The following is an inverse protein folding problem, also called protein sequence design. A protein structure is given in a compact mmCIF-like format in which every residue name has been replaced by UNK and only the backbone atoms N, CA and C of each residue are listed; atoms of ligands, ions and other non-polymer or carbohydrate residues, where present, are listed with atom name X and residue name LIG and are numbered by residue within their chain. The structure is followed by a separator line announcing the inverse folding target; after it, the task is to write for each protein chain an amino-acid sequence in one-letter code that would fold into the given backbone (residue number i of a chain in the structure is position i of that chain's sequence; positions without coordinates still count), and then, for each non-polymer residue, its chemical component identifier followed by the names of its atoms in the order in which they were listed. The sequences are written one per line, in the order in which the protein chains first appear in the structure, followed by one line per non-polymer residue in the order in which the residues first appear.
data_IF_286267477558
#
_entry.id   IF_286267477558
#
_cell.length_a   1.000
_cell.length_b   1.000
_cell.length_c   1.000
_cell.angle_alpha   90.00
_cell.angle_beta   90.00
_cell.angle_gamma   90.00
#
_symmetry.space_group_name_H-M   'P 1'
#
loop_
_entity.id
_entity.type
_entity.pdbx_description
1 polymer ?
#
# COMPACT_ATOMS: atom_id res chain seq x y z
N UNK A 1 -11.20 -4.68 7.62
CA UNK A 1 -10.57 -4.40 6.43
C UNK A 1 -11.44 -5.17 5.07
N UNK A 2 -11.71 -6.82 5.52
CA UNK A 2 -12.57 -7.15 4.42
C UNK A 2 -13.94 -6.50 4.41
N UNK A 3 -14.33 -5.42 4.72
CA UNK A 3 -15.56 -5.26 5.20
C UNK A 3 -15.70 -4.22 3.59
N UNK A 4 -14.50 -3.23 3.87
CA UNK A 4 -14.46 -2.25 3.12
C UNK A 4 -13.97 -2.49 1.61
N UNK A 5 -13.04 -3.59 1.54
CA UNK A 5 -12.80 -4.14 0.59
C UNK A 5 -13.92 -4.64 -0.95
N UNK A 6 -14.85 -5.38 0.15
CA UNK A 6 -16.29 -6.04 -0.63
C UNK A 6 -17.20 -4.59 -1.01
N UNK A 7 -17.12 -3.45 0.16
CA UNK A 7 -17.73 -2.48 -0.47
C UNK A 7 -17.18 -1.79 -1.50
N UNK A 8 -15.82 -1.51 -1.88
CA UNK A 8 -15.25 -0.93 -2.80
C UNK A 8 -15.53 -1.64 -3.92
N UNK A 9 -15.72 -3.17 -3.98
CA UNK A 9 -15.65 -4.28 -4.85
C UNK A 9 -17.38 -3.90 -6.13
N UNK A 10 -18.30 -4.09 -4.69
CA UNK A 10 -19.82 -3.54 -4.46
C UNK A 10 -20.17 -1.77 -5.76
N UNK A 11 -19.16 -0.97 -5.08
CA UNK A 11 -19.24 0.59 -5.59
C UNK A 11 -18.71 0.02 -6.77
N UNK A 12 -17.62 -0.24 -7.07
CA UNK A 12 -16.75 -0.08 -8.23
C UNK A 12 -17.83 -1.11 -9.76
N UNK A 13 -18.60 -2.13 -9.31
CA UNK A 13 -19.85 -2.91 -10.40
C UNK A 13 -20.58 -1.93 -10.34
N UNK A 14 -21.22 -0.85 -9.52
CA UNK A 14 -22.01 -0.27 -9.75
C UNK A 14 -21.80 1.10 -10.27
N UNK A 15 -20.65 1.42 -10.39
CA UNK A 15 -20.07 2.60 -11.27
C UNK A 15 -19.65 1.69 -12.66
N UNK A 16 -19.98 0.78 -13.06
CA UNK A 16 -19.83 0.19 -14.31
C UNK A 16 -21.56 0.61 -15.14
N UNK A 17 -22.28 0.54 -14.31
CA UNK A 17 -23.70 0.73 -14.71
C UNK A 17 -24.33 2.38 -14.90
N UNK A 18 -23.63 2.77 -13.99
CA UNK A 18 -23.44 4.63 -13.74
C UNK A 18 -22.27 4.99 -13.71
N UNK A 19 -21.62 5.16 -14.52
CA UNK A 19 -20.21 5.52 -13.89
C UNK A 19 -20.43 7.25 -13.62
N UNK A 20 -20.91 8.24 -13.21
CA UNK A 20 -21.35 9.32 -12.98
C UNK A 20 -22.28 9.09 -11.71
N UNK A 21 -22.52 8.05 -10.76
CA UNK A 21 -23.46 7.98 -9.86
C UNK A 21 -22.15 8.46 -8.81
N UNK A 22 -23.39 10.17 -8.09
CA UNK A 22 -22.40 10.80 -7.16
C UNK A 22 -22.28 9.90 -6.11
N UNK A 23 -23.89 9.01 -5.87
CA UNK A 23 -23.65 8.26 -4.40
C UNK A 23 -22.74 7.40 -3.90
N UNK A 24 -22.31 6.27 -5.50
CA UNK A 24 -21.25 5.60 -5.29
C UNK A 24 -19.98 5.64 -5.88
N UNK A 25 -19.87 7.12 -5.71
CA UNK A 25 -18.29 7.51 -5.99
C UNK A 25 -18.08 8.61 -4.39
N UNK A 26 -19.36 8.89 -4.25
CA UNK A 26 -18.92 8.75 -2.27
C UNK A 26 -18.77 8.26 -1.64
N UNK A 27 -19.61 7.05 -2.08
CA UNK A 27 -19.18 5.45 -1.45
C UNK A 27 -17.71 4.94 -1.47
N UNK A 28 -17.02 4.94 -2.75
CA UNK A 28 -15.88 4.88 -2.62
C UNK A 28 -14.47 5.62 -2.24
N UNK A 29 -15.03 7.09 -1.78
CA UNK A 29 -13.88 7.25 -1.09
C UNK A 29 -13.96 7.21 0.04
N UNK A 30 -15.30 7.19 0.72
CA UNK A 30 -15.29 6.95 2.08
C UNK A 30 -15.08 5.56 2.78
N UNK A 31 -15.20 4.59 1.71
CA UNK A 31 -14.36 3.51 1.86
C UNK A 31 -12.54 3.73 1.71
N UNK A 32 -12.44 4.22 0.77
CA UNK A 32 -10.96 4.39 0.46
C UNK A 32 -10.28 5.61 2.05
N UNK A 33 -11.17 6.20 2.38
CA UNK A 33 -10.85 6.88 3.45
C UNK A 33 -10.81 5.87 4.80
N UNK A 34 -11.38 5.09 5.01
CA UNK A 34 -11.44 4.41 6.35
C UNK A 34 -10.75 3.01 6.21
N UNK A 35 -10.42 2.65 5.02
CA UNK A 35 -8.76 1.81 4.64
C UNK A 35 -7.48 2.31 5.12
N UNK A 36 -7.68 3.77 4.71
CA UNK A 36 -6.72 4.59 4.68
C UNK A 36 -6.51 4.71 6.12
N UNK A 37 -7.49 5.10 6.93
CA UNK A 37 -7.65 5.37 8.63
C UNK A 37 -7.30 4.00 9.14
N UNK A 38 -7.78 2.80 8.80
CA UNK A 38 -7.47 1.37 9.25
C UNK A 38 -5.85 1.31 9.00
N UNK A 39 -5.04 1.43 7.82
CA UNK A 39 -3.88 0.97 7.68
C UNK A 39 -2.97 2.28 8.44
N UNK A 40 -3.25 3.28 8.43
CA UNK A 40 -2.61 3.98 9.08
C UNK A 40 -2.89 5.38 9.91
N UNK A 41 -4.29 4.57 10.61
CA UNK A 41 -4.63 6.20 11.95
C UNK A 41 -5.03 7.16 10.85
N UNK A 42 -5.28 8.09 12.20
CA UNK A 42 -5.85 9.57 11.52
C UNK A 42 -5.06 10.34 11.04
N UNK A 43 -4.21 10.05 10.16
CA UNK A 43 -3.20 10.93 9.17
C UNK A 43 -4.08 11.47 7.95
N UNK A 44 -4.27 12.77 8.03
CA UNK A 44 -4.43 13.13 6.96
C UNK A 44 -3.56 12.74 5.52
N UNK A 45 -3.94 12.63 4.29
CA UNK A 45 -3.54 12.68 2.99
C UNK A 45 -1.87 13.73 2.67
N UNK A 46 -2.02 14.46 3.61
CA UNK A 46 -0.66 15.53 3.29
C UNK A 46 0.09 15.11 4.68
N UNK A 47 0.08 15.06 5.77
CA UNK A 47 0.89 13.83 6.72
C UNK A 47 1.68 12.30 6.02
N UNK A 48 0.54 11.98 5.26
CA UNK A 48 1.22 10.37 4.62
C UNK A 48 2.09 11.11 3.59
N UNK A 49 2.15 12.08 2.91
CA UNK A 49 3.08 12.37 1.72
C UNK A 49 4.53 13.22 2.40
N UNK A 50 4.13 14.01 3.06
CA UNK A 50 5.03 14.29 3.89
C UNK A 50 6.01 13.46 4.93
N UNK A 51 4.97 12.20 5.68
CA UNK A 51 5.99 11.18 5.75
C UNK A 51 6.47 10.25 5.04
N UNK A 52 6.41 10.07 3.66
CA UNK A 52 6.54 9.31 2.60
C UNK A 52 7.90 10.03 2.23
N UNK A 53 7.63 11.26 2.06
CA UNK A 53 9.13 12.56 1.94
C UNK A 53 10.12 12.81 2.60
N UNK A 54 9.83 12.38 3.90
CA UNK A 54 10.99 12.62 4.78
C UNK A 54 11.45 10.75 4.99
N UNK A 55 10.30 9.91 5.02
CA UNK A 55 11.13 8.33 4.43
C UNK A 55 11.97 8.21 3.24
N UNK A 56 11.83 8.68 2.24
CA UNK A 56 12.40 9.05 1.38
C UNK A 56 13.77 9.90 1.22
N UNK A 57 14.26 10.56 2.71
CA UNK A 57 15.70 11.10 2.67
C UNK A 57 16.05 10.60 3.85
N UNK A 58 15.66 9.36 4.51
CA UNK A 58 16.36 8.46 5.43
C UNK A 58 17.31 7.66 4.45
N UNK A 59 18.46 7.60 5.64
CA UNK A 59 19.96 7.29 4.24
C UNK A 59 19.87 5.13 4.76
N UNK A 60 18.87 4.86 5.70
CA UNK A 60 18.71 3.20 5.40
C UNK A 60 17.82 2.98 4.64
N UNK A 61 16.58 3.90 4.07
CA UNK A 61 15.35 3.78 3.55
C UNK A 61 15.81 3.79 2.03
N UNK A 62 17.10 4.52 1.88
CA UNK A 62 18.12 4.76 0.62
C UNK A 62 18.78 3.28 0.61
N UNK A 63 19.24 3.46 0.94
CA UNK A 63 20.16 2.13 1.21
C UNK A 63 19.50 0.41 0.59
N UNK A 64 18.01 -0.07 1.21
CA UNK A 64 17.56 -0.67 0.91
C UNK A 64 16.81 -0.71 -0.76
N UNK A 65 16.24 0.91 -0.77
CA UNK A 65 16.06 0.61 -2.18
C UNK A 65 17.00 0.56 -3.51
N UNK A 66 18.26 0.66 -3.05
CA UNK A 66 19.53 0.19 -3.72
C UNK A 66 19.96 -1.06 -3.73
N UNK A 67 19.43 -1.52 -2.73
CA UNK A 67 19.72 -3.23 -2.48
C UNK A 67 19.28 -3.94 -3.74
N UNK A 68 20.02 -4.93 -4.56
CA UNK A 68 19.97 -5.59 -5.62
C UNK A 68 18.52 -6.60 -5.70
N UNK A 69 18.51 -7.22 -4.24
CA UNK A 69 17.70 -8.38 -3.33
C UNK A 69 16.57 -7.54 -3.41
N UNK A 70 16.25 -6.81 -2.31
CA UNK A 70 15.20 -5.47 -2.68
C UNK A 70 14.22 -5.77 -3.84
N UNK A 71 15.10 -4.76 -4.57
CA UNK A 71 14.81 -4.56 -5.98
C UNK A 71 13.63 -5.67 -6.50
N UNK A 72 14.76 -6.82 -6.72
CA UNK A 72 14.09 -8.04 -6.88
C UNK A 72 12.55 -8.54 -6.17
N UNK A 73 13.08 -8.63 -5.10
CA UNK A 73 11.67 -8.59 -3.98
C UNK A 73 10.43 -7.79 -4.80
N UNK A 74 10.48 -6.83 -4.68
CA UNK A 74 9.67 -5.83 -5.10
C UNK A 74 8.93 -5.83 -6.29
N UNK A 75 9.44 -6.36 -7.31
CA UNK A 75 9.28 -7.12 -8.60
C UNK A 75 8.27 -8.53 -8.40
N UNK A 76 9.14 -9.14 -7.89
CA UNK A 76 8.50 -10.44 -7.53
C UNK A 76 7.27 -10.61 -6.88
N UNK A 77 7.19 -8.80 -6.04
CA UNK A 77 5.59 -9.05 -5.25
C UNK A 77 4.52 -8.84 -6.69
N UNK A 78 4.96 -8.32 -7.68
CA UNK A 78 3.86 -8.06 -9.06
C UNK A 78 3.99 -9.33 -9.48
N UNK A 79 4.90 -9.56 -10.18
CA UNK A 79 5.26 -11.38 -11.21
C UNK A 79 5.29 -12.39 -10.53
N UNK A 80 5.28 -12.37 -9.28
CA UNK A 80 5.83 -13.66 -8.61
C UNK A 80 5.60 -13.68 -6.91
N UNK A 81 4.28 -13.90 -6.30
CA UNK A 81 3.82 -13.71 -5.01
C UNK A 81 4.39 -14.67 -4.47
N UNK A 82 4.50 -15.76 -4.51
CA UNK A 82 5.62 -17.14 -3.97
C UNK A 82 7.10 -16.89 -3.80
N UNK A 83 7.54 -16.32 -4.98
CA UNK A 83 8.99 -16.09 -4.82
C UNK A 83 9.12 -14.78 -3.47
N UNK A 84 8.35 -13.78 -3.86
CA UNK A 84 8.27 -12.66 -2.57
C UNK A 84 8.43 -13.31 -1.84
N UNK A 85 7.11 -14.38 -0.92
CA UNK A 85 6.83 -14.51 -0.03
C UNK A 85 8.62 -15.96 0.27
N UNK A 86 9.01 -16.18 -0.72
CA UNK A 86 10.20 -17.21 0.06
C UNK A 86 11.24 -16.49 0.56
N UNK A 87 11.20 -14.94 -0.37
CA UNK A 87 12.01 -13.61 -0.05
C UNK A 87 12.29 -13.13 1.34
N UNK A 88 10.11 -12.90 1.88
CA UNK A 88 10.37 -12.89 2.51
C UNK A 88 10.38 -13.96 3.90
N UNK A 89 10.19 -14.42 3.63
CA UNK A 89 10.94 -16.11 5.34
C UNK A 89 12.42 -15.33 5.41
N UNK A 90 13.41 -14.57 4.67
CA UNK A 90 14.50 -14.15 5.13
C UNK A 90 14.21 -12.95 6.14
N UNK A 91 14.71 -12.92 7.53
CA UNK A 91 14.77 -11.95 8.16
C UNK A 91 15.37 -10.57 8.26
N UNK A 92 16.12 -10.86 7.62
CA UNK A 92 16.72 -9.81 7.15
C UNK A 92 16.17 -8.80 5.82
N UNK A 93 15.21 -9.73 4.78
CA UNK A 93 14.63 -9.57 3.84
C UNK A 93 13.24 -8.70 4.70
N UNK A 94 12.79 -9.34 5.37
CA UNK A 94 11.60 -9.11 6.18
C UNK A 94 11.80 -7.83 6.65
N UNK A 95 13.19 -7.60 7.72
CA UNK A 95 12.67 -6.09 7.98
C UNK A 95 13.28 -4.81 7.46
N UNK A 96 13.77 -4.79 5.77
CA UNK A 96 13.76 -4.33 5.33
C UNK A 96 12.46 -4.15 4.40
N UNK A 97 11.94 -4.78 4.06
CA UNK A 97 9.95 -4.88 3.71
C UNK A 97 9.91 -4.29 4.93
N UNK A 98 9.68 -4.32 6.18
CA UNK A 98 8.67 -3.42 7.10
C UNK A 98 9.21 -2.08 7.21
N UNK A 99 10.53 -1.64 6.83
CA UNK A 99 10.76 -0.60 6.93
C UNK A 99 10.42 0.35 5.54
N UNK A 100 9.92 -0.24 4.36
CA UNK A 100 9.59 0.30 3.40
C UNK A 100 8.33 0.78 3.95
N UNK A 101 7.36 -0.59 4.07
CA UNK A 101 5.79 -0.17 4.67
C UNK A 101 5.41 0.85 5.58
N UNK A 102 6.52 0.25 6.41
CA UNK A 102 6.53 1.44 8.22
C UNK A 102 6.61 3.27 7.33
N UNK A 103 7.61 3.27 6.23
CA UNK A 103 7.82 4.42 5.21
C UNK A 103 6.88 4.62 3.97
N UNK A 104 5.52 3.86 3.91
CA UNK A 104 4.80 3.92 3.45
C UNK A 104 4.96 3.71 1.43
N UNK A 105 6.48 3.59 1.26
CA UNK A 105 7.05 3.72 0.29
C UNK A 105 6.63 2.71 -0.89
N UNK A 106 6.44 1.24 -0.35
CA UNK A 106 5.76 0.17 -0.62
C UNK A 106 4.39 -0.25 0.15
N UNK A 107 3.57 -0.80 -0.35
CA UNK A 107 2.34 -1.24 -0.26
C UNK A 107 2.37 -2.58 -0.25
N UNK A 108 2.06 -3.52 0.95
CA UNK A 108 2.04 -4.74 0.52
C UNK A 108 0.02 -5.02 0.46
N UNK A 109 -0.05 -5.43 -1.25
CA UNK A 109 -1.27 -6.06 -1.09
C UNK A 109 -1.76 -7.39 -0.89
#
# INVERSE_FOLDING_TARGET
MKEYDKALETYREGLKHDPNNEDLLDGIRRCLEQINKAIHGDFTPEELKERQAKAMQDPEIQSILQDPVMRQVLIDFQENPRAAEEHAKNPMVMNKIQKLISAEIVQMR
#
